data_IF_795355713548
#
_entry.id   IF_795355713548
#
_cell.length_a   1.000
_cell.length_b   1.000
_cell.length_c   1.000
_cell.angle_alpha   90.00
_cell.angle_beta   90.00
_cell.angle_gamma   90.00
#
_symmetry.space_group_name_H-M   'P 1'
#
loop_
_entity.id
_entity.type
_entity.pdbx_description
1 polymer ?
#
# COMPACT_ATOMS: atom_id res chain seq x y z
N UNK A 1 -46.55 -25.53 35.52
CA UNK A 1 -45.21 -25.92 34.91
C UNK A 1 -44.22 -24.78 35.30
N UNK A 2 -43.16 -24.61 36.17
CA UNK A 2 -42.79 -23.69 36.97
C UNK A 2 -41.57 -22.97 36.23
N UNK A 3 -41.62 -21.83 35.04
CA UNK A 3 -40.38 -21.58 34.56
C UNK A 3 -38.81 -21.19 35.34
N UNK A 4 -38.32 -21.97 35.15
CA UNK A 4 -36.82 -22.16 35.83
C UNK A 4 -36.00 -21.31 35.13
N UNK A 5 -36.52 -19.93 35.95
CA UNK A 5 -35.82 -19.20 35.44
C UNK A 5 -34.27 -18.98 35.47
N UNK A 6 -33.46 -19.56 34.77
CA UNK A 6 -32.04 -19.55 34.33
C UNK A 6 -31.40 -17.93 34.76
N UNK A 7 -30.50 -17.78 35.66
CA UNK A 7 -30.61 -16.26 35.76
C UNK A 7 -29.65 -15.97 34.59
N UNK A 8 -29.74 -15.20 33.69
CA UNK A 8 -28.99 -14.94 32.52
C UNK A 8 -28.40 -13.85 32.75
N UNK A 9 -27.11 -14.21 32.89
CA UNK A 9 -25.71 -13.22 32.94
C UNK A 9 -25.97 -11.79 32.45
N UNK A 10 -25.57 -11.03 32.86
CA UNK A 10 -25.66 -9.56 32.66
C UNK A 10 -24.71 -9.06 31.17
N UNK A 11 -25.20 -8.14 30.35
CA UNK A 11 -24.52 -7.76 29.50
C UNK A 11 -23.63 -6.83 30.07
N UNK A 12 -23.72 -5.89 30.99
CA UNK A 12 -22.96 -5.18 32.03
C UNK A 12 -21.79 -5.52 31.97
N UNK A 13 -20.57 -5.07 31.59
CA UNK A 13 -18.97 -5.07 31.90
C UNK A 13 -18.57 -4.32 33.17
N UNK A 14 -17.83 -4.44 34.08
CA UNK A 14 -17.44 -3.62 35.20
C UNK A 14 -16.34 -2.78 34.42
N UNK A 15 -15.67 -1.34 34.93
CA UNK A 15 -15.18 -0.94 34.71
C UNK A 15 -13.76 -1.43 34.40
N UNK A 16 -13.34 -2.31 35.63
CA UNK A 16 -11.90 -3.26 35.61
C UNK A 16 -12.07 -3.97 34.25
N UNK A 17 -12.69 -4.69 33.65
CA UNK A 17 -12.62 -5.71 32.90
C UNK A 17 -12.72 -4.74 31.34
N UNK A 18 -13.17 -3.28 31.57
CA UNK A 18 -13.51 -2.40 30.31
C UNK A 18 -12.08 -2.25 30.29
N UNK A 19 -10.94 -1.50 31.48
CA UNK A 19 -10.01 -1.22 31.07
C UNK A 19 -8.82 -2.54 31.17
N UNK A 20 -8.79 -3.63 31.78
CA UNK A 20 -8.03 -4.75 31.20
C UNK A 20 -8.45 -5.31 30.08
N UNK A 21 -9.30 -4.89 29.40
CA UNK A 21 -9.31 -5.43 27.76
C UNK A 21 -8.37 -4.25 26.58
N UNK A 22 -8.82 -3.03 26.94
CA UNK A 22 -8.21 -1.78 26.51
C UNK A 22 -6.86 -2.32 26.53
N UNK A 23 -6.30 -2.37 27.53
CA UNK A 23 -4.88 -2.93 28.19
C UNK A 23 -4.34 -4.15 27.21
N UNK A 24 -4.86 -4.60 27.31
CA UNK A 24 -4.22 -5.84 26.49
C UNK A 24 -4.64 -6.18 25.09
N UNK A 25 -5.39 -5.09 24.25
CA UNK A 25 -5.37 -5.27 22.99
C UNK A 25 -4.54 -4.01 22.64
N UNK A 26 -3.97 -2.64 23.25
CA UNK A 26 -3.42 -1.70 23.26
C UNK A 26 -1.52 -2.85 23.50
N UNK A 27 -1.59 -3.68 24.47
CA UNK A 27 -0.37 -4.30 24.57
C UNK A 27 -0.26 -5.43 22.92
N UNK A 28 -1.51 -5.61 22.47
CA UNK A 28 -1.00 -7.10 21.47
C UNK A 28 -0.95 -6.27 20.02
N UNK A 29 -1.44 -4.76 19.89
CA UNK A 29 -0.99 -4.18 18.81
C UNK A 29 0.52 -3.76 19.07
N UNK A 30 1.08 -3.48 20.09
CA UNK A 30 2.01 -3.07 20.05
C UNK A 30 3.22 -3.98 19.78
N UNK A 31 2.67 -5.19 20.33
CA UNK A 31 3.45 -6.48 19.44
C UNK A 31 3.45 -6.71 18.48
N UNK A 32 2.16 -6.80 17.39
CA UNK A 32 2.26 -7.01 16.11
C UNK A 32 2.92 -5.84 15.42
N UNK A 33 3.28 -4.71 16.17
CA UNK A 33 3.57 -3.32 14.92
C UNK A 33 5.40 -3.38 15.45
N UNK A 34 5.93 -4.39 16.42
CA UNK A 34 7.07 -4.84 17.14
C UNK A 34 7.43 -5.68 15.87
N UNK A 35 7.03 -6.77 15.66
CA UNK A 35 6.80 -7.76 14.59
C UNK A 35 6.76 -7.69 13.37
N UNK A 36 5.93 -6.84 12.82
CA UNK A 36 5.52 -5.98 11.56
C UNK A 36 6.96 -5.66 10.84
N UNK A 37 7.26 -4.77 11.77
CA UNK A 37 9.11 -4.00 11.60
C UNK A 37 9.65 -5.02 11.66
N UNK A 38 10.56 -6.25 12.14
CA UNK A 38 11.51 -6.91 12.06
C UNK A 38 11.35 -7.82 10.94
N UNK A 39 9.88 -8.63 10.77
CA UNK A 39 10.00 -9.23 9.20
C UNK A 39 9.55 -8.65 8.78
N UNK A 40 10.55 -7.80 7.98
CA UNK A 40 10.98 -7.04 6.75
C UNK A 40 10.57 -7.81 5.21
N UNK A 41 9.95 -8.95 5.79
CA UNK A 41 9.63 -9.99 4.20
C UNK A 41 9.14 -9.59 3.49
N UNK A 42 9.14 -8.35 2.08
CA UNK A 42 8.59 -7.58 1.04
C UNK A 42 8.01 -8.86 0.13
N UNK A 43 7.43 -9.66 0.40
CA UNK A 43 6.79 -10.62 -0.62
C UNK A 43 5.85 -9.69 -1.29
N UNK A 44 6.17 -9.77 -2.31
CA UNK A 44 4.91 -8.88 -3.26
C UNK A 44 4.11 -9.93 -3.27
N UNK A 45 2.84 -9.44 -2.95
CA UNK A 45 1.63 -10.09 -3.34
C UNK A 45 1.06 -10.69 -4.37
N UNK A 46 1.04 -11.58 -4.87
CA UNK A 46 0.53 -12.54 -5.83
C UNK A 46 -0.99 -11.78 -6.10
N UNK A 47 -0.88 -11.32 -7.43
CA UNK A 47 -2.31 -10.96 -7.90
C UNK A 47 -3.12 -12.26 -8.14
N UNK A 48 -4.49 -12.47 -7.28
CA UNK A 48 -5.48 -13.59 -7.44
C UNK A 48 -5.28 -13.84 -8.82
N UNK A 49 -4.79 -13.15 -10.21
CA UNK A 49 -5.33 -13.24 -11.71
C UNK A 49 -6.89 -13.61 -12.00
N UNK A 50 -6.83 -13.09 -13.32
CA UNK A 50 -8.00 -13.10 -13.88
C UNK A 50 -8.38 -14.95 -13.98
N UNK A 51 -10.04 -14.71 -13.35
CA UNK A 51 -10.89 -16.20 -13.09
C UNK A 51 -10.94 -16.72 -14.81
N UNK A 52 -10.85 -17.90 -14.74
CA UNK A 52 -11.25 -18.53 -16.04
C UNK A 52 -12.48 -18.78 -16.81
N UNK A 53 -13.27 -18.40 -15.70
CA UNK A 53 -15.27 -18.33 -15.73
C UNK A 53 -15.60 -17.01 -16.53
N UNK A 54 -14.37 -15.94 -17.14
CA UNK A 54 -14.88 -15.01 -17.65
C UNK A 54 -14.75 -15.28 -19.27
N UNK A 55 -16.65 -14.86 -19.67
CA UNK A 55 -16.60 -15.64 -21.07
C UNK A 55 -15.59 -14.69 -22.05
N UNK A 56 -15.03 -13.44 -21.57
CA UNK A 56 -14.11 -12.64 -22.64
C UNK A 56 -12.93 -12.60 -21.88
N UNK A 57 -12.35 -13.78 -21.25
CA UNK A 57 -10.64 -13.85 -20.72
C UNK A 57 -9.79 -13.58 -21.64
N UNK A 58 -9.56 -13.78 -23.26
CA UNK A 58 -9.09 -14.04 -23.90
C UNK A 58 -8.76 -12.57 -24.60
N UNK A 59 -10.06 -12.07 -24.79
CA UNK A 59 -9.80 -10.63 -25.54
C UNK A 59 -9.14 -9.43 -24.29
N UNK A 60 -9.86 -9.75 -23.65
CA UNK A 60 -9.46 -8.56 -22.09
C UNK A 60 -7.72 -9.18 -21.50
N UNK A 61 -7.45 -10.08 -21.85
CA UNK A 61 -5.34 -10.38 -21.52
C UNK A 61 -5.37 -9.72 -22.68
N UNK A 62 -5.79 -9.62 -24.12
CA UNK A 62 -5.08 -9.36 -25.25
C UNK A 62 -5.13 -7.71 -25.02
N UNK A 63 -6.14 -7.30 -24.64
CA UNK A 63 -6.21 -5.55 -24.50
C UNK A 63 -4.77 -5.04 -23.90
N UNK A 64 -5.06 -5.72 -22.13
CA UNK A 64 -4.18 -5.88 -21.52
C UNK A 64 -2.76 -5.60 -21.96
N UNK A 65 -2.48 -6.84 -22.57
CA UNK A 65 -1.02 -6.71 -23.40
C UNK A 65 -0.52 -5.85 -24.16
N UNK A 66 -1.67 -5.58 -25.29
CA UNK A 66 -1.41 -4.53 -25.79
C UNK A 66 -1.14 -2.47 -25.34
N UNK A 67 -1.90 -2.54 -24.03
CA UNK A 67 -1.73 -1.51 -23.18
C UNK A 67 -0.87 -1.30 -22.64
N UNK A 68 0.09 -2.56 -22.32
CA UNK A 68 1.49 -2.44 -21.63
C UNK A 68 2.27 -2.47 -22.49
N UNK A 69 2.70 -2.72 -23.59
CA UNK A 69 3.42 -2.65 -24.88
C UNK A 69 3.33 -1.33 -25.02
N UNK A 70 2.24 -0.82 -25.55
CA UNK A 70 2.17 0.82 -25.52
C UNK A 70 2.79 2.02 -24.92
N UNK A 71 2.42 1.52 -23.07
CA UNK A 71 3.03 2.49 -21.88
C UNK A 71 4.76 2.20 -22.12
N UNK A 72 5.07 0.64 -22.56
CA UNK A 72 6.71 0.93 -22.30
C UNK A 72 7.20 1.32 -23.48
N UNK A 73 6.73 1.03 -24.33
CA UNK A 73 7.44 2.52 -25.59
C UNK A 73 7.51 3.57 -25.17
N UNK A 74 6.17 4.14 -25.27
CA UNK A 74 6.23 5.71 -23.97
C UNK A 74 6.98 5.80 -23.52
N UNK A 75 7.20 5.13 -22.58
CA UNK A 75 8.28 4.97 -21.18
C UNK A 75 9.88 4.89 -22.12
N UNK A 76 10.04 4.33 -23.23
CA UNK A 76 11.44 4.29 -23.56
C UNK A 76 11.18 5.31 -24.33
N UNK A 77 10.81 6.18 -25.05
CA UNK A 77 10.52 7.42 -25.84
C UNK A 77 10.88 8.47 -24.97
N UNK A 78 10.15 8.39 -23.58
CA UNK A 78 10.32 9.50 -22.51
C UNK A 78 11.66 9.47 -22.42
N UNK A 79 12.59 8.47 -21.72
CA UNK A 79 13.69 8.15 -21.60
C UNK A 79 14.85 8.75 -22.42
N UNK A 80 14.40 8.16 -24.09
CA UNK A 80 15.37 8.88 -24.95
C UNK A 80 15.40 10.12 -25.21
N UNK A 81 13.94 10.88 -24.96
CA UNK A 81 13.88 12.51 -24.94
C UNK A 81 15.00 12.48 -23.87
N UNK A 82 14.86 12.43 -22.48
CA UNK A 82 15.75 12.54 -21.62
C UNK A 82 17.28 12.51 -21.65
N UNK A 83 17.26 12.22 -22.82
CA UNK A 83 19.04 11.90 -23.27
C UNK A 83 19.27 12.67 -24.19
N UNK A 84 18.57 12.80 -25.14
CA UNK A 84 19.10 13.87 -25.89
C UNK A 84 19.08 15.21 -25.71
N UNK A 85 18.30 15.64 -24.96
CA UNK A 85 18.26 17.15 -24.43
C UNK A 85 19.61 17.83 -23.19
N UNK A 86 20.54 16.38 -23.08
CA UNK A 86 21.60 17.18 -22.31
C UNK A 86 23.18 16.95 -23.39
N UNK A 87 22.73 17.95 -24.80
CA UNK A 87 23.91 18.35 -25.14
C UNK A 87 24.16 19.70 -24.61
N UNK A 88 25.32 19.96 -24.32
CA UNK A 88 25.62 21.50 -22.77
C UNK A 88 26.30 22.17 -23.94
N UNK A 89 24.87 23.46 -24.02
CA UNK A 89 25.32 24.32 -24.45
C UNK A 89 24.08 25.66 -23.80
N UNK A 90 24.06 25.97 -22.39
CA UNK A 90 23.77 27.34 -22.08
C UNK A 90 24.79 28.16 -20.62
N UNK A 91 25.22 28.58 -21.37
CA UNK A 91 26.57 29.06 -20.49
C UNK A 91 26.20 29.58 -19.35
N UNK A 92 26.89 29.68 -18.37
CA UNK A 92 27.07 29.99 -17.08
C UNK A 92 26.75 31.38 -17.05
N UNK A 93 25.98 31.66 -16.28
CA UNK A 93 25.49 32.83 -15.45
C UNK A 93 25.23 32.38 -13.79
N UNK A 94 26.38 32.26 -13.38
CA UNK A 94 26.95 32.14 -11.94
C UNK A 94 26.56 33.75 -11.41
N UNK A 95 25.51 33.91 -10.91
CA UNK A 95 24.87 35.07 -10.36
C UNK A 95 25.75 35.32 -9.13
N UNK A 96 26.51 35.60 -8.91
CA UNK A 96 27.52 35.57 -7.51
C UNK A 96 26.67 37.09 -6.46
N UNK A 97 26.02 35.77 -5.69
CA UNK A 97 25.64 36.58 -4.88
C UNK A 97 26.23 37.26 -4.25
N UNK A 98 26.64 38.67 -4.48
CA UNK A 98 27.44 39.48 -3.96
C UNK A 98 26.78 40.20 -2.69
N UNK A 99 26.80 39.65 -1.36
CA UNK A 99 26.76 40.15 -0.36
C UNK A 99 27.34 41.62 -0.12
N UNK A 100 26.79 42.07 -0.42
CA UNK A 100 27.19 43.90 -0.15
C UNK A 100 26.49 44.13 0.67
N UNK A 101 26.93 44.07 2.26
CA UNK A 101 26.83 44.80 3.33
C UNK A 101 25.39 44.50 4.27
#
# INVERSE_FOLDING_TARGET
MVRKCLKKKSKRITCHKRYKIIRKVKEHHRKLRKEAKKNLNRHTKKDPGVPNILPFKESFLKDVADAKMKLEEARLRNLEYLHTDKSPSHEVMHFHCSVRR
#
